data_IF_396139587522
#
_entry.id   IF_396139587522
#
_cell.length_a   1.000
_cell.length_b   1.000
_cell.length_c   1.000
_cell.angle_alpha   90.00
_cell.angle_beta   90.00
_cell.angle_gamma   90.00
#
_symmetry.space_group_name_H-M   'P 1'
#
loop_
_entity.id
_entity.type
_entity.pdbx_description
1 polymer ?
#
# COMPACT_ATOMS: atom_id res chain seq x y z
N UNK A 1 27.01 -19.74 -10.88
CA UNK A 1 26.04 -20.85 -10.67
C UNK A 1 24.35 -19.87 -10.10
N UNK A 2 25.05 -18.29 -8.79
CA UNK A 2 23.86 -17.97 -8.17
C UNK A 2 22.82 -16.74 -9.12
N UNK A 3 23.40 -16.37 -10.06
CA UNK A 3 22.88 -15.62 -11.02
C UNK A 3 21.98 -16.75 -11.88
N UNK A 4 22.06 -17.76 -12.57
CA UNK A 4 21.76 -17.91 -13.62
C UNK A 4 19.86 -18.58 -12.61
N UNK A 5 20.56 -19.25 -11.24
CA UNK A 5 19.58 -19.77 -10.13
C UNK A 5 18.47 -18.56 -9.92
N UNK A 6 18.98 -17.19 -9.77
CA UNK A 6 17.97 -16.41 -9.63
C UNK A 6 17.27 -15.77 -11.13
N UNK A 7 17.71 -15.72 -11.95
CA UNK A 7 17.44 -15.85 -13.41
C UNK A 7 16.11 -16.90 -13.65
N UNK A 8 16.41 -18.00 -13.30
CA UNK A 8 15.25 -19.22 -13.30
C UNK A 8 14.18 -19.13 -12.37
N UNK A 9 14.33 -18.59 -10.94
CA UNK A 9 13.85 -18.73 -10.30
C UNK A 9 12.55 -17.44 -10.33
N UNK A 10 13.05 -16.61 -10.89
CA UNK A 10 12.43 -15.06 -11.48
C UNK A 10 11.97 -15.37 -12.35
N UNK A 11 11.94 -16.13 -13.35
CA UNK A 11 10.85 -16.33 -14.43
C UNK A 11 9.34 -17.28 -13.97
N UNK A 12 10.12 -18.00 -13.23
CA UNK A 12 8.70 -18.80 -12.60
C UNK A 12 7.91 -18.19 -11.37
N UNK A 13 8.73 -17.45 -10.58
CA UNK A 13 7.54 -15.88 -9.69
C UNK A 13 7.17 -15.54 -10.68
N UNK A 14 7.84 -15.15 -11.53
CA UNK A 14 6.97 -13.70 -12.65
C UNK A 14 5.82 -14.13 -12.77
N UNK A 15 5.84 -15.66 -13.85
CA UNK A 15 4.86 -16.09 -14.17
C UNK A 15 4.02 -16.24 -13.72
N UNK A 16 4.08 -16.70 -12.34
CA UNK A 16 2.89 -16.92 -11.20
C UNK A 16 2.53 -15.73 -10.78
N UNK A 17 3.24 -15.01 -10.62
CA UNK A 17 2.89 -13.60 -10.02
C UNK A 17 1.85 -13.01 -10.81
N UNK A 18 2.69 -12.56 -11.74
CA UNK A 18 1.84 -12.42 -13.20
C UNK A 18 0.36 -12.60 -14.07
N UNK A 19 -0.05 -13.83 -13.73
CA UNK A 19 -0.77 -14.66 -13.73
C UNK A 19 -2.11 -14.26 -12.98
N UNK A 20 -1.55 -14.64 -11.78
CA UNK A 20 -2.62 -13.69 -10.97
C UNK A 20 -2.81 -12.60 -10.53
N UNK A 21 -2.27 -11.86 -10.77
CA UNK A 21 -2.32 -10.15 -10.99
C UNK A 21 -3.52 -10.05 -11.69
N UNK A 22 -2.60 -10.26 -12.93
CA UNK A 22 -3.52 -9.87 -14.18
C UNK A 22 -5.00 -10.77 -14.26
N UNK A 23 -5.30 -12.42 -13.90
CA UNK A 23 -6.04 -12.53 -13.92
C UNK A 23 -7.42 -11.74 -13.04
N UNK A 24 -6.39 -11.46 -11.46
CA UNK A 24 -6.96 -10.85 -10.77
C UNK A 24 -7.83 -9.16 -11.07
N UNK A 25 -7.11 -8.42 -11.84
CA UNK A 25 -6.73 -7.19 -12.05
C UNK A 25 -8.41 -6.99 -13.49
N UNK A 26 -8.33 -8.16 -14.14
CA UNK A 26 -9.72 -8.35 -15.31
C UNK A 26 -10.48 -8.71 -14.51
N UNK A 27 -10.76 -9.64 -13.80
CA UNK A 27 -12.23 -10.01 -12.99
C UNK A 27 -12.83 -8.77 -12.03
N UNK A 28 -12.23 -7.49 -11.46
CA UNK A 28 -12.48 -6.62 -10.84
C UNK A 28 -13.79 -5.89 -12.05
N UNK A 29 -13.76 -6.25 -13.33
CA UNK A 29 -14.73 -5.50 -13.89
C UNK A 29 -15.84 -6.78 -13.93
N UNK A 30 -15.83 -7.91 -13.26
CA UNK A 30 -16.83 -8.60 -13.34
C UNK A 30 -17.43 -8.58 -11.83
N UNK A 31 -16.30 -8.49 -10.83
CA UNK A 31 -16.68 -8.89 -9.15
C UNK A 31 -18.10 -7.71 -8.79
N UNK A 32 -19.02 -8.00 -8.07
CA UNK A 32 -20.37 -7.14 -7.90
C UNK A 32 -19.79 -6.18 -6.87
N UNK A 33 -21.40 -5.23 -6.74
CA UNK A 33 -21.42 -4.33 -6.15
C UNK A 33 -20.97 -4.06 -4.70
N UNK A 34 -20.15 -4.80 -4.22
CA UNK A 34 -19.02 -4.57 -3.01
C UNK A 34 -17.89 -5.57 -3.30
N UNK A 35 -16.85 -4.65 -3.92
CA UNK A 35 -15.62 -4.59 -3.64
C UNK A 35 -14.87 -4.01 -2.38
N UNK A 36 -13.63 -4.52 -2.46
CA UNK A 36 -12.57 -3.43 -0.60
C UNK A 36 -12.03 -2.84 -1.37
N UNK A 37 -11.89 -1.63 -0.61
CA UNK A 37 -11.14 -0.32 -1.20
C UNK A 37 -10.00 -0.61 -1.58
N UNK A 38 -9.19 -1.63 -1.55
CA UNK A 38 -7.91 -1.69 -2.37
C UNK A 38 -7.58 -2.51 -3.64
N UNK A 39 -8.92 -2.92 -4.16
CA UNK A 39 -9.69 -3.05 -5.42
C UNK A 39 -9.52 -1.69 -6.23
N UNK A 40 -10.26 -0.94 -6.01
CA UNK A 40 -10.23 0.30 -6.61
C UNK A 40 -9.01 1.05 -6.88
N UNK A 41 -7.97 0.83 -6.40
CA UNK A 41 -6.98 1.48 -6.66
C UNK A 41 -5.97 0.95 -8.26
N UNK A 42 -5.84 -0.33 -8.86
CA UNK A 42 -5.84 -0.92 -9.42
C UNK A 42 -7.08 -0.58 -10.66
N UNK A 43 -8.33 -0.90 -10.48
CA UNK A 43 -9.19 -0.79 -11.31
C UNK A 43 -9.41 0.58 -11.92
N UNK A 44 -9.46 2.02 -10.42
CA UNK A 44 -8.76 2.68 -11.23
C UNK A 44 -8.10 3.59 -11.89
N UNK A 45 -6.95 3.14 -11.90
CA UNK A 45 -5.77 3.40 -12.77
C UNK A 45 -5.80 2.44 -13.75
N UNK A 46 -6.67 1.60 -13.84
CA UNK A 46 -6.75 0.95 -15.42
C UNK A 46 -7.75 1.67 -16.12
N UNK A 47 -9.08 2.29 -14.94
CA UNK A 47 -9.95 2.71 -16.30
C UNK A 47 -9.24 4.49 -16.64
N UNK A 48 -8.82 4.73 -15.46
CA UNK A 48 -8.07 6.14 -16.28
C UNK A 48 -7.13 6.05 -17.56
N UNK A 49 -6.43 5.25 -17.77
CA UNK A 49 -5.96 4.98 -18.85
C UNK A 49 -6.84 4.98 -20.57
N UNK A 50 -8.34 4.93 -20.17
CA UNK A 50 -9.40 5.21 -20.88
C UNK A 50 -8.72 3.97 -22.31
N UNK A 51 -8.58 2.70 -21.95
CA UNK A 51 -8.11 1.67 -23.02
C UNK A 51 -6.88 2.34 -24.18
N UNK A 52 -6.63 3.58 -23.64
CA UNK A 52 -4.83 3.67 -24.73
C UNK A 52 -3.82 2.94 -24.17
N UNK A 53 -3.49 2.33 -25.36
CA UNK A 53 -2.11 1.19 -25.09
C UNK A 53 -1.05 2.11 -24.80
N UNK A 54 -0.69 3.38 -24.89
CA UNK A 54 0.38 4.45 -24.70
C UNK A 54 -0.08 4.56 -23.27
N UNK A 55 -0.89 5.22 -23.00
CA UNK A 55 -1.18 5.48 -21.64
C UNK A 55 -0.95 4.54 -20.52
N UNK A 56 -1.44 3.23 -20.73
CA UNK A 56 -1.17 1.93 -19.84
C UNK A 56 0.20 1.74 -20.11
N UNK A 57 0.92 1.63 -20.90
CA UNK A 57 2.22 1.33 -20.91
C UNK A 57 3.58 2.52 -20.09
N UNK A 58 2.99 3.79 -20.62
CA UNK A 58 3.40 5.39 -19.77
C UNK A 58 3.21 4.63 -18.27
N UNK A 59 1.82 4.66 -17.92
CA UNK A 59 1.50 4.51 -16.44
C UNK A 59 2.49 3.30 -15.82
N UNK A 60 2.71 2.16 -16.58
CA UNK A 60 3.26 1.67 -15.80
C UNK A 60 4.81 1.56 -15.82
N UNK A 61 5.26 2.32 -16.76
CA UNK A 61 6.72 2.85 -16.60
C UNK A 61 6.91 3.64 -15.51
N UNK A 62 6.29 4.45 -15.35
CA UNK A 62 6.32 5.63 -14.09
C UNK A 62 7.09 4.81 -12.98
N UNK A 63 5.80 3.57 -12.50
CA UNK A 63 6.22 3.07 -11.68
C UNK A 63 6.99 1.52 -11.67
N UNK A 64 7.38 1.12 -12.65
CA UNK A 64 8.63 0.44 -12.88
C UNK A 64 10.08 1.39 -12.07
N UNK A 65 10.36 2.27 -12.25
CA UNK A 65 11.69 2.79 -11.89
C UNK A 65 11.69 2.99 -10.04
N UNK A 66 10.57 3.70 -9.79
CA UNK A 66 10.32 3.91 -8.22
C UNK A 66 10.68 2.10 -7.53
N UNK A 67 9.95 1.31 -8.71
CA UNK A 67 10.32 -0.21 -7.85
C UNK A 67 11.57 -1.42 -8.28
N UNK A 68 12.19 -0.40 -9.51
CA UNK A 68 13.82 -0.74 -9.77
C UNK A 68 14.13 -0.30 -8.64
N UNK A 69 14.53 1.12 -8.09
CA UNK A 69 15.52 1.85 -7.01
C UNK A 69 15.01 1.37 -5.71
N UNK A 70 14.12 0.75 -5.44
CA UNK A 70 13.37 -0.30 -4.12
C UNK A 70 14.09 -1.52 -4.46
N UNK A 71 14.14 -2.20 -5.56
CA UNK A 71 15.04 -3.71 -5.31
C UNK A 71 15.99 -3.75 -4.89
N UNK A 72 16.84 -2.46 -5.92
CA UNK A 72 18.24 -2.25 -6.03
C UNK A 72 18.66 -2.00 -4.97
N UNK A 73 17.85 -0.90 -3.92
CA UNK A 73 18.35 -0.27 -2.83
C UNK A 73 17.61 -1.57 -1.18
N UNK A 74 17.03 -1.96 -1.55
CA UNK A 74 16.49 -2.92 -0.38
C UNK A 74 16.14 -4.80 -0.71
N UNK A 75 16.57 -4.95 -1.72
CA UNK A 75 16.22 -5.97 -2.63
C UNK A 75 14.92 -6.36 -2.01
N UNK A 76 13.82 -5.68 -2.38
CA UNK A 76 12.33 -6.26 -2.07
C UNK A 76 11.45 -5.36 -3.13
N UNK A 77 10.74 -6.37 -3.47
CA UNK A 77 9.64 -6.25 -4.59
C UNK A 77 8.48 -5.80 -4.10
N UNK A 78 8.32 -4.25 -4.65
CA UNK A 78 7.00 -3.54 -4.44
C UNK A 78 5.77 -3.89 -4.78
N UNK A 79 4.81 -3.99 -3.69
CA UNK A 79 3.66 -3.92 -4.71
C UNK A 79 3.04 -3.19 -6.03
N UNK A 80 4.05 -1.74 -6.01
CA UNK A 80 3.97 -1.27 -7.46
C UNK A 80 4.14 -2.22 -8.81
N UNK A 81 4.76 -3.29 -8.49
CA UNK A 81 5.38 -4.24 -9.68
C UNK A 81 3.79 -5.53 -9.78
N UNK A 82 3.22 -5.57 -8.35
CA UNK A 82 2.17 -6.39 -8.89
C UNK A 82 0.96 -5.91 -9.49
N UNK A 83 0.37 -4.45 -8.25
CA UNK A 83 -0.72 -3.74 -8.98
C UNK A 83 -0.48 -2.73 -9.69
N UNK A 84 0.59 -2.02 -10.34
CA UNK A 84 0.42 -1.53 -11.20
C UNK A 84 1.31 -1.54 -12.29
N UNK A 85 2.87 -2.32 -12.36
CA UNK A 85 3.54 -2.41 -13.76
C UNK A 85 2.81 -3.19 -14.81
N UNK A 86 2.56 -4.59 -13.82
CA UNK A 86 2.40 -5.76 -14.31
C UNK A 86 0.91 -5.68 -15.04
N UNK A 87 -0.64 -5.43 -14.38
CA UNK A 87 -1.58 -5.18 -14.92
C UNK A 87 -1.55 -4.25 -16.25
N UNK A 88 -0.95 -3.04 -15.98
CA UNK A 88 -0.80 -2.11 -17.36
C UNK A 88 -0.41 -2.35 -18.39
N UNK A 89 1.00 -2.97 -18.27
CA UNK A 89 1.77 -3.42 -19.37
C UNK A 89 0.84 -4.39 -19.84
N UNK A 90 0.71 -5.44 -19.28
CA UNK A 90 -0.67 -6.50 -20.00
C UNK A 90 -1.50 -6.33 -20.78
N UNK A 91 -2.09 -5.08 -19.52
CA UNK A 91 -3.30 -4.26 -20.52
C UNK A 91 -2.80 -3.13 -22.33
N UNK A 92 -1.63 -2.80 -21.50
CA UNK A 92 -1.01 -2.26 -23.16
C UNK A 92 -0.48 -3.36 -24.12
N UNK A 93 -0.16 -4.39 -23.68
CA UNK A 93 0.13 -5.06 -25.00
C UNK A 93 -1.15 -5.57 -25.48
N UNK A 94 -2.22 -6.17 -24.90
CA UNK A 94 -3.51 -6.87 -25.54
C UNK A 94 -4.18 -5.56 -26.47
N UNK A 95 -4.73 -4.46 -25.70
CA UNK A 95 -5.07 -3.29 -26.48
C UNK A 95 -3.86 -2.63 -27.49
N UNK A 96 -2.82 -2.68 -27.78
CA UNK A 96 -1.95 -3.21 -29.07
C UNK A 96 -2.47 -3.22 -30.35
N UNK A 97 -2.93 -4.78 -29.92
CA UNK A 97 -3.08 -5.64 -30.87
C UNK A 97 -4.75 -5.28 -31.16
N UNK A 98 -5.66 -5.18 -30.00
CA UNK A 98 -7.48 -5.04 -30.15
C UNK A 98 -7.63 -4.10 -29.12
N UNK A 99 -8.57 -2.90 -30.15
CA UNK A 99 -8.40 -2.04 -28.99
C UNK A 99 -10.26 -1.85 -27.94
N UNK A 100 -10.45 -3.02 -28.72
CA UNK A 100 -12.26 -3.42 -27.50
C UNK A 100 -11.24 -3.89 -26.37
N UNK A 101 -11.98 -3.17 -25.33
CA UNK A 101 -11.55 -3.76 -23.69
C UNK A 101 -12.58 -4.16 -23.19
N UNK A 102 -13.23 -5.07 -23.73
CA UNK A 102 -14.06 -6.30 -23.31
C UNK A 102 -13.67 -6.71 -23.80
N UNK A 103 -13.01 -7.36 -24.82
CA UNK A 103 -12.30 -8.30 -25.59
C UNK A 103 -10.89 -8.82 -25.04
N UNK A 104 -10.21 -7.93 -24.50
CA UNK A 104 -9.17 -7.66 -23.99
C UNK A 104 -8.95 -7.24 -22.44
N UNK A 105 -8.98 -6.16 -22.14
CA UNK A 105 -8.56 -5.84 -20.52
C UNK A 105 -9.65 -6.53 -19.47
N UNK A 106 -10.91 -6.57 -20.16
CA UNK A 106 -11.88 -7.68 -19.36
C UNK A 106 -11.83 -9.09 -19.52
N UNK A 107 -11.05 -9.32 -20.12
CA UNK A 107 -11.31 -10.93 -20.43
C UNK A 107 -9.90 -11.47 -19.61
N UNK A 108 -10.80 -12.36 -18.27
CA UNK A 108 -9.46 -12.75 -17.50
C UNK A 108 -8.58 -13.65 -17.83
N UNK A 109 -8.76 -14.30 -18.90
CA UNK A 109 -7.63 -15.75 -19.38
C UNK A 109 -6.87 -14.62 -20.13
N UNK A 110 -6.79 -13.79 -21.07
CA UNK A 110 -5.62 -12.65 -22.08
C UNK A 110 -5.00 -12.24 -21.27
N UNK A 111 -5.52 -11.53 -20.05
CA UNK A 111 -5.01 -10.76 -19.08
C UNK A 111 -4.17 -11.58 -18.14
N UNK A 112 -4.43 -12.71 -17.96
CA UNK A 112 -3.82 -13.88 -17.74
C UNK A 112 -2.55 -14.12 -17.95
N UNK A 113 -2.66 -14.71 -19.15
CA UNK A 113 -1.51 -14.69 -20.02
C UNK A 113 -0.67 -13.36 -20.45
N UNK A 114 -0.93 -12.40 -20.98
CA UNK A 114 -0.28 -11.19 -20.79
C UNK A 114 0.60 -11.52 -19.80
N UNK A 115 -0.20 -11.31 -18.68
CA UNK A 115 0.19 -10.78 -17.15
C UNK A 115 1.34 -11.76 -16.83
N UNK A 116 1.59 -13.30 -16.97
CA UNK A 116 2.40 -13.96 -16.93
C UNK A 116 3.76 -13.67 -17.73
N UNK A 117 3.37 -13.61 -18.96
CA UNK A 117 4.39 -12.84 -19.98
C UNK A 117 5.25 -11.71 -19.43
N UNK A 118 4.47 -10.55 -19.14
CA UNK A 118 5.03 -9.41 -18.58
C UNK A 118 6.08 -9.49 -17.37
N UNK A 119 5.24 -10.24 -16.21
CA UNK A 119 6.02 -10.83 -14.87
C UNK A 119 7.27 -11.27 -15.00
N UNK A 120 7.04 -12.28 -16.31
CA UNK A 120 8.66 -13.13 -16.23
C UNK A 120 9.70 -12.07 -16.44
N UNK A 121 9.54 -11.31 -17.57
CA UNK A 121 10.08 -9.99 -17.88
C UNK A 121 10.69 -9.34 -16.74
N UNK A 122 9.64 -8.56 -15.95
CA UNK A 122 9.46 -7.53 -15.01
C UNK A 122 10.08 -8.01 -13.90
N UNK A 123 9.72 -9.20 -13.49
CA UNK A 123 10.52 -9.78 -12.13
C UNK A 123 11.84 -10.14 -12.42
N UNK A 124 12.08 -10.92 -13.66
CA UNK A 124 13.29 -11.21 -13.93
C UNK A 124 14.41 -10.06 -14.19
N UNK A 125 14.13 -9.13 -14.73
CA UNK A 125 14.75 -7.70 -14.91
C UNK A 125 15.20 -7.10 -13.30
N UNK A 126 14.12 -6.78 -12.82
CA UNK A 126 14.46 -6.61 -11.41
C UNK A 126 15.37 -7.13 -10.65
N UNK A 127 14.93 -8.66 -10.77
CA UNK A 127 15.97 -9.30 -9.80
C UNK A 127 17.76 -9.62 -10.14
N UNK A 128 17.80 -9.72 -11.82
CA UNK A 128 18.87 -9.64 -12.03
C UNK A 128 19.30 -8.42 -12.03
N UNK A 129 18.77 -7.36 -12.30
CA UNK A 129 19.82 -6.18 -12.31
C UNK A 129 20.38 -5.46 -10.33
N UNK A 130 19.18 -6.31 -9.70
CA UNK A 130 19.53 -6.63 -8.32
C UNK A 130 20.95 -7.01 -8.25
N UNK A 131 20.96 -8.35 -8.20
CA UNK A 131 22.18 -8.89 -8.41
C UNK A 131 23.21 -8.59 -9.23
N UNK A 132 23.08 -7.53 -10.11
CA UNK A 132 24.74 -7.10 -10.79
C UNK A 132 25.31 -5.99 -10.35
N UNK A 133 24.56 -5.35 -9.44
CA UNK A 133 24.87 -4.11 -8.88
C UNK A 133 25.87 -4.72 -7.55
N UNK A 134 27.10 -4.01 -7.77
CA UNK A 134 28.21 -4.12 -6.50
C UNK A 134 27.80 -3.57 -5.16
N UNK A 135 28.48 -4.16 -4.49
CA UNK A 135 27.98 -4.01 -2.79
C UNK A 135 28.16 -2.40 -2.55
N UNK A 136 28.93 -1.91 -3.06
CA UNK A 136 29.58 -0.74 -3.03
C UNK A 136 28.40 0.44 -3.02
N UNK A 137 27.33 -0.31 -4.59
CA UNK A 137 26.32 0.88 -4.69
C UNK A 137 25.17 0.47 -4.04
N UNK A 138 24.75 -0.96 -3.51
CA UNK A 138 23.80 -1.01 -2.77
C UNK A 138 24.23 -0.33 -1.82
N UNK A 139 25.35 -0.19 -0.77
CA UNK A 139 25.07 0.54 0.37
C UNK A 139 25.25 2.16 0.65
N UNK A 140 25.10 2.74 -1.00
CA UNK A 140 24.52 4.05 -1.16
C UNK A 140 22.99 4.21 -0.97
N UNK A 141 22.47 2.80 -2.21
CA UNK A 141 21.05 2.84 -2.45
C UNK A 141 20.14 2.59 -0.72
N UNK A 142 20.80 1.61 -0.39
CA UNK A 142 20.37 1.16 1.28
C UNK A 142 20.77 2.93 2.38
N UNK A 143 21.65 3.74 2.08
CA UNK A 143 22.04 4.30 3.02
C UNK A 143 21.22 6.07 2.58
N UNK A 144 20.79 5.85 1.31
CA UNK A 144 20.03 7.21 0.47
C UNK A 144 19.08 7.10 0.38
N UNK A 145 18.44 5.93 -0.45
CA UNK A 145 16.94 5.97 -0.96
C UNK A 145 15.59 5.22 0.27
N UNK A 146 16.88 4.70 0.99
CA UNK A 146 15.96 3.87 2.07
C UNK A 146 15.33 5.18 3.35
N UNK A 147 16.27 6.48 3.72
CA UNK A 147 16.13 7.22 4.89
C UNK A 147 15.22 8.22 3.56
N UNK A 148 14.87 8.45 2.54
CA UNK A 148 14.72 9.57 1.67
C UNK A 148 13.43 9.09 1.53
N UNK A 149 12.94 7.45 1.35
CA UNK A 149 11.27 6.69 1.11
C UNK A 149 10.75 7.12 2.71
N UNK A 150 11.47 6.83 3.65
CA UNK A 150 10.95 6.98 5.11
C UNK A 150 10.88 8.31 5.65
N UNK A 151 11.40 9.58 4.68
CA UNK A 151 11.02 11.10 4.50
C UNK A 151 9.81 10.98 3.89
N UNK A 152 9.72 10.19 3.04
CA UNK A 152 8.65 11.00 1.74
C UNK A 152 7.26 10.13 2.94
N UNK A 153 7.11 9.13 3.50
CA UNK A 153 6.16 8.07 4.09
C UNK A 153 5.86 8.87 4.86
N UNK A 154 6.67 9.12 5.84
CA UNK A 154 6.86 9.50 7.52
C UNK A 154 6.24 10.82 8.53
N UNK A 155 7.38 11.70 7.19
CA UNK A 155 6.98 12.81 7.36
C UNK A 155 6.10 13.81 6.68
N UNK A 156 6.14 13.71 5.20
CA UNK A 156 5.38 14.28 4.02
C UNK A 156 3.63 14.18 3.53
N UNK A 157 4.18 12.50 4.28
CA UNK A 157 2.69 11.96 3.44
C UNK A 157 1.38 12.64 4.69
N UNK A 158 1.85 12.05 6.03
CA UNK A 158 1.28 13.15 7.39
C UNK A 158 0.66 14.69 6.89
N UNK A 159 1.58 15.09 6.46
CA UNK A 159 1.61 17.03 6.57
C UNK A 159 0.85 17.03 5.00
N UNK A 160 0.66 16.63 3.84
CA UNK A 160 -0.25 16.44 2.66
C UNK A 160 -1.54 15.87 2.81
N UNK A 161 -2.01 15.14 3.72
CA UNK A 161 -3.36 14.78 4.61
C UNK A 161 -3.64 15.65 5.13
N UNK A 162 -2.98 16.23 5.93
CA UNK A 162 -3.41 17.01 6.94
C UNK A 162 -3.88 18.03 6.50
N UNK A 163 -2.76 19.02 6.37
CA UNK A 163 -3.28 19.91 5.05
C UNK A 163 -4.61 19.66 4.31
N UNK A 164 -4.73 18.36 3.51
CA UNK A 164 -6.00 18.39 2.89
C UNK A 164 -6.90 18.31 4.19
N UNK A 165 -6.88 18.36 5.31
CA UNK A 165 -8.13 17.96 5.89
C UNK A 165 -8.45 19.18 6.49
N UNK A 166 -7.21 20.09 6.71
CA UNK A 166 -7.68 21.81 7.20
C UNK A 166 -8.20 22.05 5.94
N UNK A 167 -7.98 22.36 4.67
CA UNK A 167 -8.30 23.09 3.32
C UNK A 167 -10.30 22.02 3.10
N UNK A 168 -10.40 21.00 3.64
CA UNK A 168 -11.69 20.41 3.81
C UNK A 168 -12.99 20.87 4.85
N UNK A 169 -12.28 21.74 5.56
CA UNK A 169 -13.01 22.52 6.66
C UNK A 169 -12.87 22.55 8.07
N UNK A 170 -13.08 23.50 8.87
CA UNK A 170 -12.55 23.37 10.33
C UNK A 170 -13.01 22.60 11.23
N UNK A 171 -14.13 21.76 11.04
CA UNK A 171 -14.16 20.26 11.25
C UNK A 171 -13.25 19.08 11.23
N UNK A 172 -13.31 19.06 9.98
CA UNK A 172 -12.80 17.60 9.08
C UNK A 172 -11.29 18.34 9.67
N UNK A 173 -10.74 18.85 9.54
CA UNK A 173 -9.24 19.66 10.15
C UNK A 173 -8.99 19.32 12.10
N UNK A 174 -10.22 19.61 12.43
CA UNK A 174 -9.81 18.87 13.61
C UNK A 174 -10.09 17.26 13.91
N UNK A 175 -10.78 16.85 13.74
CA UNK A 175 -11.05 15.84 13.79
C UNK A 175 -9.74 14.33 13.06
N UNK A 176 -8.87 15.37 11.56
CA UNK A 176 -7.89 14.62 11.29
C UNK A 176 -7.17 15.14 12.06
N UNK A 177 -6.32 16.37 12.74
CA UNK A 177 -5.71 16.30 13.57
C UNK A 177 -5.68 15.58 14.72
N UNK A 178 -6.65 15.48 15.38
CA UNK A 178 -6.94 14.61 16.90
C UNK A 178 -6.54 13.12 16.36
N UNK A 179 -7.04 12.43 15.71
CA UNK A 179 -7.21 11.25 15.55
C UNK A 179 -5.73 11.36 14.27
N UNK A 180 -5.27 11.89 13.89
CA UNK A 180 -3.76 12.04 13.06
C UNK A 180 -2.79 11.60 14.38
N UNK A 181 -2.58 12.54 15.12
CA UNK A 181 -1.72 12.67 16.66
C UNK A 181 -2.32 11.46 17.75
N UNK A 182 -3.64 11.03 17.34
CA UNK A 182 -2.94 9.44 18.16
C UNK A 182 -3.01 8.16 17.31
N UNK A 183 -2.64 8.40 16.00
CA UNK A 183 -2.16 7.55 15.42
C UNK A 183 -0.81 7.55 15.20
N UNK A 184 0.13 8.68 15.32
CA UNK A 184 1.16 8.68 15.32
C UNK A 184 1.69 8.03 16.86
N UNK A 185 1.00 8.37 17.89
CA UNK A 185 1.50 7.73 18.63
C UNK A 185 1.41 6.50 19.34
N UNK A 186 0.10 6.08 18.61
CA UNK A 186 -0.73 4.56 18.92
C UNK A 186 0.56 3.50 17.90
N UNK A 187 0.44 3.84 16.80
CA UNK A 187 1.25 2.85 15.51
C UNK A 187 2.24 3.74 14.96
N UNK A 188 2.82 4.95 15.48
CA UNK A 188 4.05 5.43 14.53
C UNK A 188 3.50 6.10 13.29
N UNK A 189 2.55 6.06 12.83
CA UNK A 189 2.24 6.97 11.57
C UNK A 189 0.93 7.76 11.62
N UNK A 190 1.07 9.09 11.90
CA UNK A 190 -0.81 9.73 11.64
C UNK A 190 -1.19 9.77 10.39
N UNK A 191 -0.87 9.04 9.30
CA UNK A 191 -1.64 8.96 7.60
C UNK A 191 -3.00 8.30 8.05
N UNK A 192 -3.12 6.78 8.45
CA UNK A 192 -4.27 5.96 9.41
C UNK A 192 -5.24 7.15 9.81
N UNK A 193 -4.87 7.67 10.76
CA UNK A 193 -5.56 8.80 12.00
C UNK A 193 -6.04 9.68 11.06
N UNK A 194 -5.21 10.59 10.23
CA UNK A 194 -6.03 11.67 9.66
C UNK A 194 -6.87 10.80 8.98
N UNK A 195 -6.65 10.24 7.66
CA UNK A 195 -7.61 10.05 6.99
C UNK A 195 -8.82 8.99 7.53
N UNK A 196 -9.06 8.72 8.21
CA UNK A 196 -10.09 8.12 9.14
C UNK A 196 -10.91 9.56 9.91
N UNK A 197 -10.14 10.22 10.12
CA UNK A 197 -10.40 11.89 10.64
C UNK A 197 -11.32 12.63 9.50
N UNK A 198 -10.49 12.53 8.58
CA UNK A 198 -11.13 13.32 6.84
C UNK A 198 -12.43 12.57 7.04
N UNK A 199 -12.86 11.29 6.79
CA UNK A 199 -13.96 10.44 7.07
C UNK A 199 -15.31 11.28 7.87
N UNK A 200 -14.48 11.13 8.71
CA UNK A 200 -15.69 11.20 9.87
C UNK A 200 -15.92 13.06 10.11
N UNK A 201 -14.92 13.53 9.95
CA UNK A 201 -15.23 15.17 9.73
C UNK A 201 -16.16 15.16 8.55
N UNK A 202 -15.98 15.03 7.54
CA UNK A 202 -16.71 15.16 6.15
C UNK A 202 -18.80 14.44 6.37
N UNK A 203 -18.16 13.46 7.12
CA UNK A 203 -19.36 12.45 7.47
C UNK A 203 -20.30 12.94 8.00
N UNK A 204 -20.10 13.87 9.30
CA UNK A 204 -20.66 14.64 9.77
C UNK A 204 -21.32 16.24 9.19
N UNK A 205 -20.35 16.68 8.38
CA UNK A 205 -20.94 17.26 7.78
C UNK A 205 -21.60 17.53 6.67
N UNK A 206 -21.40 16.62 6.24
CA UNK A 206 -22.62 16.46 5.04
C UNK A 206 -24.02 15.51 5.03
N UNK A 207 -23.84 14.46 6.24
CA UNK A 207 -24.85 13.62 6.50
C UNK A 207 -25.57 14.00 8.22
N UNK A 208 -24.61 14.93 9.15
CA UNK A 208 -24.99 15.12 10.45
C UNK A 208 -24.85 13.86 11.11
N UNK A 209 -25.38 13.87 12.09
CA UNK A 209 -25.13 12.90 13.22
C UNK A 209 -26.05 12.13 13.39
N UNK A 210 -26.08 10.68 12.57
CA UNK A 210 -26.54 9.72 12.10
C UNK A 210 -26.22 8.64 12.44
N UNK A 211 -26.80 7.01 12.66
CA UNK A 211 -26.49 5.89 13.39
C UNK A 211 -25.47 5.63 12.26
N UNK A 212 -25.22 6.12 11.39
CA UNK A 212 -23.64 5.91 10.43
C UNK A 212 -22.59 6.32 11.13
N UNK A 213 -22.84 7.47 11.12
CA UNK A 213 -21.59 8.34 11.14
C UNK A 213 -21.60 7.97 13.27
N UNK A 214 -22.42 8.05 14.06
CA UNK A 214 -21.74 7.43 15.10
C UNK A 214 -21.20 5.80 14.99
N UNK A 215 -21.82 4.89 14.32
CA UNK A 215 -21.25 3.88 14.22
C UNK A 215 -19.61 3.60 14.09
N UNK A 216 -19.57 4.46 12.91
CA UNK A 216 -18.38 4.92 12.38
C UNK A 216 -17.18 5.21 13.10
N UNK A 217 -17.57 6.71 14.00
CA UNK A 217 -17.08 6.99 15.24
C UNK A 217 -16.73 6.02 16.48
N UNK A 218 -17.73 5.30 16.85
CA UNK A 218 -17.37 4.22 17.36
C UNK A 218 -16.73 3.20 17.57
N UNK A 219 -16.54 2.98 16.01
CA UNK A 219 -15.47 1.76 15.62
C UNK A 219 -14.26 2.21 15.25
N UNK A 220 -13.75 3.36 14.96
CA UNK A 220 -12.56 4.34 15.53
C UNK A 220 -11.98 4.38 16.49
N UNK A 221 -13.07 4.40 17.38
CA UNK A 221 -12.49 4.77 18.99
C UNK A 221 -11.81 3.12 19.64
N UNK A 222 -12.77 2.18 19.06
CA UNK A 222 -12.22 0.62 19.28
C UNK A 222 -10.97 0.45 18.91
N UNK A 223 -11.18 0.60 17.37
CA UNK A 223 -9.92 0.21 16.54
C UNK A 223 -8.95 0.97 16.97
N UNK A 224 -8.77 1.98 17.40
CA UNK A 224 -7.63 2.82 18.23
C UNK A 224 -7.22 2.19 19.69
N UNK A 225 -8.16 1.88 20.67
CA UNK A 225 -8.17 1.23 21.75
C UNK A 225 -7.52 -0.29 21.52
N UNK A 226 -7.83 -0.77 20.90
CA UNK A 226 -8.16 -2.26 20.75
C UNK A 226 -5.86 -2.02 20.45
N UNK A 227 -5.89 -1.49 19.00
CA UNK A 227 -4.78 -1.25 18.35
C UNK A 227 -3.51 -0.61 19.33
N UNK A 228 -3.89 0.05 20.55
CA UNK A 228 -3.04 0.56 21.69
C UNK A 228 -2.90 -0.28 22.58
N UNK A 229 -3.56 -1.20 22.95
CA UNK A 229 -3.38 -2.34 23.90
C UNK A 229 -2.73 -3.36 23.33
N UNK A 230 -3.02 -3.93 21.92
CA UNK A 230 -2.05 -4.80 21.22
C UNK A 230 -0.27 -4.38 20.86
N UNK A 231 -0.34 -3.11 20.85
CA UNK A 231 0.80 -3.06 21.17
C UNK A 231 1.74 -2.30 22.65
N UNK A 232 1.32 -2.65 23.49
CA UNK A 232 1.90 -2.41 24.63
C UNK A 232 1.97 -0.81 24.98
N UNK A 233 0.79 -0.51 24.34
CA UNK A 233 1.34 1.71 24.17
C UNK A 233 0.80 2.24 25.35
N UNK A 234 0.38 1.59 26.20
CA UNK A 234 -0.17 1.80 27.94
C UNK A 234 1.28 2.17 28.51
N UNK A 235 1.84 0.29 28.64
CA UNK A 235 2.80 0.67 29.79
C UNK A 235 4.08 1.29 28.79
N UNK A 236 4.29 1.94 27.41
CA UNK A 236 5.41 2.65 26.90
C UNK A 236 4.89 4.18 27.47
N UNK A 237 3.76 4.38 27.37
CA UNK A 237 3.16 5.21 28.04
C UNK A 237 3.70 5.81 29.60
N UNK A 238 3.22 4.69 29.72
CA UNK A 238 3.75 4.89 31.93
C UNK A 238 4.85 4.51 31.90
N UNK A 239 6.11 3.82 31.15
CA UNK A 239 7.42 3.95 30.57
C UNK A 239 8.27 5.46 30.70
N UNK A 240 7.16 6.02 29.76
CA UNK A 240 7.53 7.45 29.60
C UNK A 240 7.66 8.27 30.33
N UNK A 241 6.70 7.93 31.26
CA UNK A 241 5.91 9.25 32.41
C UNK A 241 6.86 8.59 33.93
N UNK A 242 7.59 7.53 33.48
CA UNK A 242 8.89 7.05 35.08
C UNK A 242 8.09 6.67 35.87
N UNK A 243 6.42 5.89 35.23
CA UNK A 243 5.68 5.48 36.83
C UNK A 243 6.22 3.97 36.59
N UNK A 244 6.15 3.67 38.05
CA UNK A 244 6.32 1.93 37.91
C UNK A 244 4.89 1.34 37.08
N UNK A 245 5.50 0.95 36.30
CA UNK A 245 4.43 -0.36 35.41
C UNK A 245 4.14 -1.63 36.43
N UNK A 246 2.79 -1.59 36.90
CA UNK A 246 2.20 -2.70 37.79
C UNK A 246 2.19 -4.02 36.48
N UNK A 247 3.03 -4.89 37.74
CA UNK A 247 2.64 -6.22 37.58
C UNK A 247 1.85 -6.76 36.86
N UNK A 248 -0.13 -6.38 37.25
CA UNK A 248 -1.21 -7.29 36.43
C UNK A 248 -1.13 -7.23 35.11
N UNK A 249 -0.67 -5.27 34.74
CA UNK A 249 -0.80 -5.01 33.26
C UNK A 249 -0.06 -5.79 32.49
N UNK A 250 0.98 -6.33 33.02
CA UNK A 250 2.18 -6.71 32.31
C UNK A 250 1.69 -8.52 31.70
N UNK A 251 1.48 -9.14 32.96
CA UNK A 251 0.44 -9.90 32.76
C UNK A 251 -0.46 -10.19 32.14
N UNK A 252 -1.67 -9.07 31.79
CA UNK A 252 -2.59 -9.11 31.04
C UNK A 252 -2.32 -8.97 29.63
N UNK A 253 -1.18 -8.39 29.23
CA UNK A 253 -0.63 -8.22 27.98
C UNK A 253 0.12 -9.59 27.36
N UNK A 254 0.90 -9.77 28.54
CA UNK A 254 1.37 -11.57 28.63
C UNK A 254 0.58 -12.97 27.69
N UNK A 255 -0.74 -12.46 28.44
CA UNK A 255 -1.94 -13.57 28.32
C UNK A 255 -2.13 -13.10 27.10
N UNK A 256 -2.35 -12.19 26.51
CA UNK A 256 -3.05 -11.54 25.29
C UNK A 256 -1.56 -11.92 23.90
N UNK A 257 -0.53 -12.03 24.29
CA UNK A 257 0.59 -12.46 23.31
C UNK A 257 0.96 -11.22 23.29
N UNK A 258 1.05 -10.03 23.66
CA UNK A 258 1.57 -8.75 23.41
C UNK A 258 2.97 -8.78 23.81
N UNK A 259 3.81 -8.37 23.15
CA UNK A 259 5.54 -8.46 23.71
C UNK A 259 5.68 -6.95 24.12
N UNK A 260 5.94 -7.26 25.88
CA UNK A 260 6.22 -6.50 26.44
C UNK A 260 7.33 -6.14 26.67
N UNK A 261 8.17 -5.54 26.38
CA UNK A 261 8.88 -4.71 26.66
C UNK A 261 9.86 -4.20 28.14
N UNK A 262 9.82 -4.86 29.12
CA UNK A 262 10.41 -4.34 30.69
C UNK A 262 11.25 -3.14 30.55
#
# INVERSE_FOLDING_TARGET
MVTLMIVLKSIVIGALVGFGVGAGAARMFHAPNVQGMGAFRTFGELNACAGDPISHFSFGLGFLFNSWASVVGAGALTQDVDHRVIPNWAAAILLWKNKNVEETLHNPKRMAIAGAAVGVVVVTLLNSTATAIPESMQLVATKVLVPAANWLINPIMPIVFWMAAMDAGKRTGIWGTVLGGMSHLVMGNAVPGIVLGILIGKGLDDSGWNKITKTMLVAVILLFVLSGFFRAFDVALLKSMHVEIPDWLVQLHETFGSAVKK
#
